data_IF_181481753448
#
_entry.id   IF_181481753448
#
_cell.length_a   1.000
_cell.length_b   1.000
_cell.length_c   1.000
_cell.angle_alpha   90.00
_cell.angle_beta   90.00
_cell.angle_gamma   90.00
#
_symmetry.space_group_name_H-M   'P 1'
#
loop_
_entity.id
_entity.type
_entity.pdbx_description
1 polymer ?
#
# COMPACT_ATOMS: atom_id res chain seq x y z
N UNK A 1 -1.78 -25.61 -14.17
CA UNK A 1 -2.29 -24.76 -12.99
C UNK A 1 -3.81 -24.73 -13.44
N UNK A 2 -4.37 -24.64 -12.65
CA UNK A 2 -5.86 -25.40 -12.70
C UNK A 2 -6.69 -23.79 -13.29
N UNK A 3 -7.59 -23.79 -14.31
CA UNK A 3 -8.45 -22.74 -14.73
C UNK A 3 -9.75 -22.50 -14.09
N UNK A 4 -10.21 -21.26 -13.45
CA UNK A 4 -11.10 -21.09 -12.84
C UNK A 4 -12.03 -19.90 -13.25
N UNK A 5 -13.51 -20.32 -13.41
CA UNK A 5 -14.76 -19.55 -14.08
C UNK A 5 -15.33 -18.97 -12.91
N UNK A 6 -14.94 -17.53 -12.83
CA UNK A 6 -16.29 -17.05 -11.90
C UNK A 6 -17.91 -16.88 -12.66
N UNK A 7 -18.31 -16.60 -11.71
CA UNK A 7 -20.20 -17.01 -11.63
C UNK A 7 -20.90 -16.86 -10.88
N UNK A 8 -22.44 -16.91 -10.77
CA UNK A 8 -23.32 -16.57 -9.50
C UNK A 8 -23.35 -15.30 -8.57
N UNK A 9 -22.92 -14.22 -9.08
CA UNK A 9 -22.90 -12.83 -8.30
C UNK A 9 -21.28 -12.59 -8.08
N UNK A 10 -20.27 -13.79 -8.52
CA UNK A 10 -19.13 -12.95 -8.10
C UNK A 10 -18.19 -12.29 -9.72
N UNK A 11 -17.93 -11.49 -9.57
CA UNK A 11 -17.18 -11.39 -11.02
C UNK A 11 -15.61 -11.38 -10.77
N UNK A 12 -14.92 -11.07 -9.68
CA UNK A 12 -13.50 -10.85 -10.04
C UNK A 12 -12.86 -11.45 -8.90
N UNK A 13 -12.15 -12.52 -8.50
CA UNK A 13 -11.33 -12.80 -7.20
C UNK A 13 -9.83 -12.37 -7.48
N UNK A 14 -9.22 -11.64 -6.59
CA UNK A 14 -7.66 -11.29 -6.58
C UNK A 14 -7.67 -11.61 -5.10
N UNK A 15 -6.36 -11.96 -5.00
CA UNK A 15 -5.42 -12.44 -3.22
C UNK A 15 -5.34 -13.53 -2.81
N UNK A 16 -5.43 -13.64 -1.63
CA UNK A 16 -5.27 -15.48 -1.30
C UNK A 16 -6.26 -15.52 -0.02
N UNK A 17 -7.35 -16.70 0.15
CA UNK A 17 -8.27 -16.90 1.09
C UNK A 17 -7.48 -18.45 1.28
N UNK A 18 -7.96 -19.06 2.36
CA UNK A 18 -8.04 -20.36 2.49
C UNK A 18 -6.80 -21.22 2.20
N UNK A 19 -5.35 -21.08 1.97
CA UNK A 19 -4.43 -21.90 1.53
C UNK A 19 -4.06 -21.60 0.24
N UNK A 20 -5.68 -21.04 -0.72
CA UNK A 20 -5.55 -20.74 -2.42
C UNK A 20 -5.07 -19.03 -2.42
N UNK A 21 -4.96 -18.84 -3.87
CA UNK A 21 -3.86 -17.69 -4.15
C UNK A 21 -5.07 -17.63 -5.31
N UNK A 22 -6.09 -16.68 -5.45
CA UNK A 22 -6.69 -15.99 -7.18
C UNK A 22 -6.01 -15.32 -7.69
N UNK A 23 -5.79 -14.90 -8.76
CA UNK A 23 -5.01 -14.43 -9.92
C UNK A 23 -5.55 -14.66 -11.56
N UNK A 24 -5.21 -13.84 -12.22
CA UNK A 24 -5.11 -13.44 -13.88
C UNK A 24 -4.09 -13.24 -14.52
N UNK A 25 -4.05 -14.19 -15.70
CA UNK A 25 -3.27 -13.98 -16.95
C UNK A 25 -4.06 -13.33 -18.26
N UNK A 26 -2.91 -13.65 -19.69
CA UNK A 26 -4.01 -13.36 -20.67
C UNK A 26 -5.20 -14.62 -20.50
N UNK A 27 -4.88 -15.83 -20.54
CA UNK A 27 -5.54 -16.89 -20.47
C UNK A 27 -6.86 -16.83 -19.75
N UNK A 28 -7.00 -16.11 -18.91
CA UNK A 28 -7.77 -16.48 -17.91
C UNK A 28 -7.63 -16.21 -16.52
N UNK A 29 -8.65 -16.62 -15.76
CA UNK A 29 -8.16 -16.88 -14.05
C UNK A 29 -7.87 -17.77 -13.86
N UNK A 30 -6.99 -17.90 -12.70
CA UNK A 30 -6.54 -19.68 -12.23
C UNK A 30 -6.23 -19.34 -10.89
N UNK A 31 -6.28 -20.52 -10.10
CA UNK A 31 -5.57 -20.69 -8.84
C UNK A 31 -4.73 -21.28 -8.13
N UNK A 32 -3.92 -21.18 -7.98
CA UNK A 32 -2.65 -21.91 -6.71
C UNK A 32 -2.57 -22.15 -5.78
N UNK A 33 -2.03 -23.31 -5.36
CA UNK A 33 -1.74 -23.38 -3.54
C UNK A 33 -0.91 -22.14 -2.97
N UNK A 34 -1.22 -21.46 -2.28
CA UNK A 34 -0.42 -20.21 -1.47
C UNK A 34 0.63 -21.02 -0.56
N UNK A 35 2.18 -20.98 -1.32
CA UNK A 35 3.54 -21.19 -0.62
C UNK A 35 3.31 -19.94 0.78
N UNK A 36 3.34 -20.50 1.94
CA UNK A 36 3.81 -19.47 3.01
C UNK A 36 5.42 -19.39 2.60
N UNK A 37 6.15 -18.06 2.20
CA UNK A 37 7.14 -17.95 2.27
C UNK A 37 8.01 -18.34 3.61
N UNK A 38 8.75 -18.41 3.84
CA UNK A 38 9.97 -18.54 4.99
C UNK A 38 10.18 -17.23 5.39
N UNK A 39 9.89 -16.41 6.25
CA UNK A 39 10.49 -15.17 6.84
C UNK A 39 11.62 -14.88 7.52
N UNK A 40 12.95 -14.92 6.60
CA UNK A 40 14.50 -15.40 7.10
C UNK A 40 14.54 -13.77 7.56
N UNK A 41 15.58 -13.09 8.63
CA UNK A 41 15.48 -11.99 8.81
C UNK A 41 16.82 -11.43 8.39
N UNK A 42 16.63 -10.97 6.83
CA UNK A 42 17.80 -10.41 6.36
C UNK A 42 17.75 -8.93 6.57
N UNK A 43 19.23 -8.48 6.78
CA UNK A 43 18.86 -6.94 7.15
C UNK A 43 18.48 -5.36 6.47
N UNK A 44 17.64 -6.07 4.98
CA UNK A 44 16.74 -5.42 4.45
C UNK A 44 15.23 -5.58 5.14
N UNK A 45 14.62 -6.65 5.31
CA UNK A 45 13.80 -6.54 6.55
C UNK A 45 13.90 -6.36 7.26
N UNK A 46 15.09 -6.24 7.86
CA UNK A 46 15.15 -5.25 9.08
C UNK A 46 14.56 -3.90 8.68
N UNK A 47 15.27 -3.15 7.77
CA UNK A 47 15.13 -2.18 7.69
C UNK A 47 14.06 -1.61 7.64
N UNK A 48 13.24 -2.36 6.26
CA UNK A 48 11.81 -1.94 5.96
C UNK A 48 10.94 -1.78 7.05
N UNK A 49 10.90 -2.91 8.12
CA UNK A 49 10.05 -2.97 9.48
C UNK A 49 10.29 -1.94 10.55
N UNK A 50 11.89 -1.64 10.47
CA UNK A 50 12.18 -0.30 11.23
C UNK A 50 11.84 1.30 10.58
N UNK A 51 11.87 1.39 9.77
CA UNK A 51 10.98 2.37 8.58
C UNK A 51 9.86 2.44 8.72
N UNK A 52 8.88 1.49 8.46
CA UNK A 52 7.42 1.37 9.17
C UNK A 52 7.10 1.95 10.36
N UNK A 53 7.44 1.03 11.59
CA UNK A 53 7.57 1.04 12.88
C UNK A 53 7.93 2.85 13.46
N UNK A 54 9.15 3.37 12.75
CA UNK A 54 9.31 4.41 12.85
C UNK A 54 8.55 5.63 12.26
N UNK A 55 7.50 5.49 11.19
CA UNK A 55 6.76 6.16 10.85
C UNK A 55 5.45 6.39 11.43
N UNK A 56 5.19 5.11 11.70
CA UNK A 56 3.95 5.24 12.96
C UNK A 56 4.15 5.89 13.89
N UNK A 57 5.02 5.66 14.71
CA UNK A 57 5.94 6.59 15.69
C UNK A 57 5.74 7.91 15.67
N UNK A 58 6.12 8.50 14.32
CA UNK A 58 6.47 9.57 13.84
C UNK A 58 5.63 10.34 13.82
N UNK A 59 4.50 9.93 12.97
CA UNK A 59 2.98 10.82 13.18
C UNK A 59 2.59 10.93 14.40
N UNK A 60 2.42 10.39 15.31
CA UNK A 60 1.77 10.11 16.73
C UNK A 60 2.58 11.26 17.55
N UNK A 61 3.80 11.11 17.50
CA UNK A 61 4.77 11.90 18.36
C UNK A 61 4.85 13.32 17.47
N UNK A 62 4.95 13.44 16.25
CA UNK A 62 5.59 14.82 15.80
C UNK A 62 4.37 15.67 14.44
N UNK A 63 3.72 15.14 13.90
CA UNK A 63 2.50 15.52 13.48
C UNK A 63 2.18 16.26 13.98
N UNK A 64 1.57 17.94 13.82
CA UNK A 64 0.87 18.62 14.56
C UNK A 64 -0.47 18.78 13.56
N UNK A 65 -1.79 19.44 14.73
CA UNK A 65 -3.12 19.28 14.80
C UNK A 65 -3.02 19.36 12.77
N UNK A 66 -2.36 20.34 12.19
CA UNK A 66 -2.79 21.61 11.30
C UNK A 66 -2.11 20.70 10.45
N UNK A 67 -1.40 19.76 10.30
CA UNK A 67 -0.44 18.79 9.27
C UNK A 67 -1.16 17.75 8.79
N UNK A 68 -1.71 17.19 10.62
CA UNK A 68 -2.89 16.06 10.28
C UNK A 68 -4.32 16.29 9.19
N UNK A 69 -4.50 17.72 9.33
CA UNK A 69 -5.99 18.00 8.25
C UNK A 69 -5.44 18.61 7.14
N UNK A 70 -4.02 18.32 6.95
CA UNK A 70 -3.32 19.06 5.41
C UNK A 70 -3.29 17.20 5.26
N UNK A 71 -2.98 16.29 5.68
CA UNK A 71 -2.40 14.81 5.20
C UNK A 71 -4.25 14.23 5.12
N UNK A 72 -5.43 14.85 5.72
CA UNK A 72 -6.63 14.89 5.72
C UNK A 72 -7.32 15.57 4.23
N UNK A 73 -7.12 16.32 4.04
CA UNK A 73 -7.37 17.11 2.49
C UNK A 73 -6.60 16.62 1.70
N UNK A 74 -5.60 16.25 1.61
CA UNK A 74 -5.00 15.15 0.60
C UNK A 74 -5.62 14.04 0.73
N UNK A 75 -5.34 13.25 1.48
CA UNK A 75 -6.45 11.97 1.32
C UNK A 75 -7.74 12.05 0.01
N UNK A 76 -8.26 13.16 0.82
CA UNK A 76 -9.67 13.17 0.01
C UNK A 76 -9.50 13.45 -1.45
N UNK A 77 -8.58 14.08 -1.72
CA UNK A 77 -8.13 14.48 -3.13
C UNK A 77 -7.94 13.17 -3.68
N UNK A 78 -6.74 12.50 -3.30
CA UNK A 78 -5.96 11.76 -4.15
C UNK A 78 -6.36 9.76 -3.95
N UNK A 79 -6.90 9.04 -4.72
CA UNK A 79 -7.73 8.15 -4.76
C UNK A 79 -6.37 7.02 -5.12
N UNK A 80 -6.90 6.13 -4.69
CA UNK A 80 -5.49 4.96 -4.55
C UNK A 80 -6.57 3.65 -5.24
N UNK A 81 -6.17 2.68 -6.38
CA UNK A 81 -6.10 1.58 -6.82
C UNK A 81 -6.17 0.39 -5.88
N UNK A 82 -7.10 -0.38 -5.68
CA UNK A 82 -7.01 -1.85 -5.21
C UNK A 82 -6.46 -2.85 -5.75
N UNK A 83 -6.28 -3.92 -5.67
CA UNK A 83 -6.02 -5.18 -6.56
C UNK A 83 -6.81 -5.90 -7.18
N UNK A 84 -8.14 -4.86 -7.36
CA UNK A 84 -9.25 -5.24 -8.78
C UNK A 84 -9.04 -4.21 -9.67
N UNK A 85 -8.30 -2.70 -9.07
CA UNK A 85 -8.23 -2.01 -9.86
C UNK A 85 -9.35 -1.08 -10.00
N UNK A 86 -9.92 -1.12 -8.82
CA UNK A 86 -11.38 -0.33 -8.05
C UNK A 86 -10.63 1.08 -7.45
N UNK A 87 -11.21 1.92 -7.30
CA UNK A 87 -10.92 2.92 -6.35
C UNK A 87 -10.94 2.83 -5.18
N UNK A 88 -10.17 3.11 -4.02
CA UNK A 88 -10.19 3.41 -3.00
C UNK A 88 -9.53 4.30 -2.31
N UNK A 89 -10.36 4.95 -1.12
CA UNK A 89 -9.87 6.19 -0.35
C UNK A 89 -9.03 5.98 1.10
N UNK A 90 -7.51 6.22 1.08
CA UNK A 90 -7.00 5.96 1.99
C UNK A 90 -6.89 7.39 2.82
N UNK A 91 -6.79 7.05 4.37
CA UNK A 91 -6.78 8.19 5.36
C UNK A 91 -5.69 8.75 5.39
N UNK A 92 -5.62 10.17 5.80
CA UNK A 92 -4.20 10.74 6.15
C UNK A 92 -3.13 10.48 6.34
N UNK A 93 -3.16 9.50 7.61
CA UNK A 93 -2.48 8.83 8.37
C UNK A 93 -1.73 7.70 7.29
N UNK A 94 -2.87 6.84 6.66
CA UNK A 94 -2.33 5.88 5.28
C UNK A 94 -1.31 6.40 4.45
N UNK A 95 -1.89 7.60 3.98
CA UNK A 95 -0.95 8.42 3.08
C UNK A 95 0.33 8.96 3.46
N UNK A 96 0.53 9.07 4.73
CA UNK A 96 1.60 9.42 5.16
C UNK A 96 2.62 8.61 5.30
N UNK A 97 2.09 7.38 6.29
CA UNK A 97 2.93 6.31 7.01
C UNK A 97 3.21 5.79 5.33
N UNK A 98 2.64 5.74 4.19
CA UNK A 98 3.13 5.12 2.79
C UNK A 98 4.30 5.66 2.63
N UNK A 99 3.88 6.93 2.01
CA UNK A 99 4.82 8.12 1.66
C UNK A 99 6.41 8.35 2.39
N UNK A 100 6.20 8.35 3.79
CA UNK A 100 7.25 8.54 4.73
C UNK A 100 7.87 7.20 4.74
N UNK A 101 7.04 5.98 4.90
CA UNK A 101 7.84 4.71 5.37
C UNK A 101 9.58 4.42 4.37
N UNK A 102 9.11 4.84 3.26
CA UNK A 102 9.72 4.62 2.13
C UNK A 102 11.04 5.50 1.97
N UNK A 103 10.62 6.70 2.45
CA UNK A 103 11.43 8.10 2.52
C UNK A 103 12.81 7.92 3.41
N UNK A 104 12.21 7.20 4.28
CA UNK A 104 13.03 7.02 5.80
C UNK A 104 13.55 5.43 5.53
N UNK A 105 13.72 5.04 4.64
CA UNK A 105 14.10 3.70 3.80
C UNK A 105 15.28 3.89 3.14
N UNK A 106 15.21 4.98 2.54
CA UNK A 106 15.90 5.50 1.52
C UNK A 106 16.63 6.64 2.26
N UNK A 107 17.15 7.21 3.19
CA UNK A 107 17.39 8.11 4.36
C UNK A 107 17.25 9.35 3.54
N UNK A 108 15.97 9.34 2.68
CA UNK A 108 15.53 10.77 2.26
C UNK A 108 15.06 11.69 3.56
N UNK A 109 14.80 13.30 3.17
CA UNK A 109 13.99 13.89 4.17
C UNK A 109 12.24 13.78 4.54
N UNK A 110 12.16 13.68 5.51
CA UNK A 110 10.46 12.92 6.23
C UNK A 110 9.60 14.00 5.68
N UNK A 111 8.38 14.02 5.01
CA UNK A 111 7.42 14.87 4.42
C UNK A 111 6.26 15.47 6.26
N UNK A 112 6.14 16.11 7.35
CA UNK A 112 5.54 16.20 7.98
C UNK A 112 4.12 17.07 7.57
N UNK A 113 4.69 18.18 6.76
CA UNK A 113 3.54 19.13 6.35
C UNK A 113 2.64 18.59 5.09
N UNK A 114 1.42 18.28 5.43
CA UNK A 114 0.62 17.70 4.70
C UNK A 114 0.91 17.98 3.03
N UNK A 115 1.51 16.93 1.94
CA UNK A 115 1.21 17.69 0.50
C UNK A 115 0.14 18.76 0.05
N UNK A 116 0.56 19.49 -0.79
CA UNK A 116 -0.24 20.78 -1.19
C UNK A 116 -0.72 20.41 -3.03
N UNK A 117 0.14 19.33 -3.16
CA UNK A 117 -0.20 19.43 -4.60
C UNK A 117 -0.87 17.45 -4.07
N UNK A 118 -2.14 17.50 -4.94
CA UNK A 118 -3.56 16.81 -4.84
C UNK A 118 -3.36 15.37 -6.05
N UNK A 119 -1.62 14.93 -6.41
CA UNK A 119 -2.10 14.11 -7.07
C UNK A 119 -0.46 13.00 -6.89
N UNK A 120 -0.70 11.97 -7.55
CA UNK A 120 0.05 11.01 -7.61
C UNK A 120 1.15 11.21 -8.73
N UNK A 121 2.73 11.49 -8.68
CA UNK A 121 3.08 11.56 -9.88
C UNK A 121 3.07 10.44 -10.53
N UNK A 122 3.08 10.67 -12.20
CA UNK A 122 3.03 9.80 -13.39
C UNK A 122 3.88 8.29 -12.97
N UNK A 123 5.40 9.12 -13.03
CA UNK A 123 6.41 8.28 -12.78
C UNK A 123 7.83 8.83 -11.37
N UNK A 124 7.91 8.25 -11.24
CA UNK A 124 9.52 8.67 -10.32
C UNK A 124 10.18 9.47 -10.59
N UNK A 125 10.53 10.68 -9.83
CA UNK A 125 11.52 11.31 -10.07
C UNK A 125 12.93 10.88 -10.51
N UNK A 126 13.57 10.75 -11.50
CA UNK A 126 14.41 10.46 -12.25
C UNK A 126 15.65 10.83 -11.21
#
# INVERSE_FOLDING_TARGET
MALAKYGGGLIELRGSIAGNTYSRNRYGAYVRARTKPINPDTPLQTQVRSALAWSVEHWFSSASPDQRIAWGDYADKVNMLNKLGEVMRLSGYNHFVRSNSIRKRNADTIVLPGPTIFNVPEHDPP
#
